data_IF_335220428333
#
_entry.id   IF_335220428333
#
_cell.length_a   1.000
_cell.length_b   1.000
_cell.length_c   1.000
_cell.angle_alpha   90.00
_cell.angle_beta   90.00
_cell.angle_gamma   90.00
#
_symmetry.space_group_name_H-M   'P 1'
#
loop_
_entity.id
_entity.type
_entity.pdbx_description
1 polymer ?
#
# COMPACT_ATOMS: atom_id res chain seq x y z
N UNK A 1 10.89 37.59 -9.95
CA UNK A 1 9.22 37.45 -9.74
C UNK A 1 9.04 35.81 -9.55
N UNK A 2 8.85 35.68 -8.92
CA UNK A 2 9.00 33.98 -8.66
C UNK A 2 6.90 34.02 -8.35
N UNK A 3 6.13 33.11 -9.34
CA UNK A 3 4.74 33.09 -9.53
C UNK A 3 4.36 31.37 -8.33
N UNK A 4 4.10 31.92 -7.31
CA UNK A 4 3.49 31.15 -6.81
C UNK A 4 2.16 30.61 -6.94
N UNK A 5 2.15 29.32 -7.51
CA UNK A 5 0.86 29.16 -8.00
C UNK A 5 0.23 28.58 -6.30
N UNK A 6 -1.09 29.04 -5.64
CA UNK A 6 -1.77 27.98 -4.96
C UNK A 6 -2.72 27.21 -5.86
N UNK A 7 -2.20 26.51 -5.77
CA UNK A 7 -3.35 25.20 -6.08
C UNK A 7 -3.99 24.77 -4.99
N UNK A 8 -5.56 25.57 -4.91
CA UNK A 8 -6.78 25.16 -4.25
C UNK A 8 -7.16 23.47 -4.38
N UNK A 9 -7.04 22.70 -3.83
CA UNK A 9 -7.43 21.47 -4.10
C UNK A 9 -8.86 21.79 -3.44
N UNK A 10 -10.31 21.29 -4.35
CA UNK A 10 -11.71 21.14 -4.25
C UNK A 10 -11.58 20.32 -2.87
N UNK A 11 -11.87 20.62 -1.36
CA UNK A 11 -12.09 20.12 -0.71
C UNK A 11 -12.96 19.07 -0.34
N UNK A 12 -13.72 18.86 -1.77
CA UNK A 12 -14.41 16.75 -1.85
C UNK A 12 -13.55 15.66 -1.77
N UNK A 13 -11.81 16.22 -2.25
CA UNK A 13 -11.14 15.34 -2.55
C UNK A 13 -10.30 15.29 -0.82
N UNK A 14 -9.85 16.35 -0.31
CA UNK A 14 -9.53 16.64 1.20
C UNK A 14 -10.14 14.94 2.34
N UNK A 15 -11.55 14.80 1.73
CA UNK A 15 -12.03 14.51 2.88
C UNK A 15 -12.19 13.04 2.82
N UNK A 16 -11.76 12.17 2.13
CA UNK A 16 -11.83 10.66 1.33
C UNK A 16 -10.74 10.07 1.73
N UNK A 17 -11.06 8.99 2.04
CA UNK A 17 -9.90 7.40 2.22
C UNK A 17 -8.83 8.36 1.60
N UNK A 18 -7.58 8.14 1.78
CA UNK A 18 -6.03 7.77 1.04
C UNK A 18 -5.28 7.14 1.31
N UNK A 19 -4.62 6.59 0.10
CA UNK A 19 -3.29 5.67 0.47
C UNK A 19 -1.78 6.33 0.29
N UNK A 20 -1.60 6.68 1.45
CA UNK A 20 -0.37 7.43 1.48
C UNK A 20 0.96 6.62 1.14
N UNK A 21 0.92 5.24 1.37
CA UNK A 21 2.02 4.22 1.30
C UNK A 21 1.20 2.96 1.35
N UNK A 22 2.16 2.01 -0.04
CA UNK A 22 2.29 1.04 0.49
C UNK A 22 3.29 0.01 -0.18
N UNK A 23 3.51 -0.92 0.71
CA UNK A 23 4.81 -1.98 0.71
C UNK A 23 4.20 -3.24 0.44
N UNK A 24 5.13 -4.08 -0.30
CA UNK A 24 4.32 -5.87 -0.58
C UNK A 24 6.07 -6.38 -0.37
N UNK A 25 5.93 -7.33 0.39
CA UNK A 25 6.90 -8.23 0.80
C UNK A 25 6.16 -9.47 0.30
N UNK A 26 7.36 -10.69 -0.63
CA UNK A 26 7.21 -11.74 -0.72
C UNK A 26 7.41 -13.31 -0.06
N UNK A 27 7.38 -13.79 0.09
CA UNK A 27 7.13 -15.32 1.31
C UNK A 27 6.56 -16.49 0.80
N UNK A 28 5.83 -16.76 -0.72
CA UNK A 28 5.24 -17.62 -1.45
C UNK A 28 3.70 -17.01 -1.93
N UNK A 29 3.29 -16.54 -0.81
CA UNK A 29 2.08 -15.48 -1.06
C UNK A 29 2.85 -13.65 -1.00
N UNK A 30 2.08 -13.04 -1.11
CA UNK A 30 2.01 -11.38 -0.63
C UNK A 30 1.68 -10.83 0.65
N UNK A 31 1.92 -10.40 1.18
CA UNK A 31 1.89 -9.60 2.05
C UNK A 31 2.19 -7.95 2.11
N UNK A 32 0.84 -6.93 2.07
CA UNK A 32 0.98 -5.82 1.79
C UNK A 32 0.80 -4.76 3.37
N UNK A 33 1.30 -4.12 3.53
CA UNK A 33 1.64 -2.89 4.47
C UNK A 33 1.28 -1.88 3.96
N UNK A 34 0.09 -0.87 4.25
CA UNK A 34 -0.49 -0.18 3.33
C UNK A 34 -0.69 0.80 4.72
N UNK A 35 -0.01 2.02 4.55
CA UNK A 35 -0.56 3.39 5.40
C UNK A 35 -1.73 4.13 4.31
N UNK A 36 -2.28 4.21 5.29
CA UNK A 36 -4.03 5.29 4.86
C UNK A 36 -3.92 6.34 5.64
N UNK A 37 -4.28 7.18 5.29
CA UNK A 37 -5.37 8.54 5.80
C UNK A 37 -6.63 8.97 5.37
N UNK A 38 -7.32 9.32 6.27
CA UNK A 38 -8.86 10.06 6.02
C UNK A 38 -9.19 11.14 7.21
N UNK A 39 -9.27 12.30 6.29
CA UNK A 39 -9.61 13.38 7.37
C UNK A 39 -10.72 13.56 8.62
N UNK A 40 -12.16 12.47 7.97
CA UNK A 40 -12.81 11.99 9.57
C UNK A 40 -12.39 10.49 9.80
N UNK A 41 -12.69 10.09 11.06
CA UNK A 41 -12.31 9.52 11.51
C UNK A 41 -13.35 8.69 12.65
N UNK A 42 -14.44 8.97 12.65
CA UNK A 42 -15.85 8.71 13.59
C UNK A 42 -16.43 7.65 13.18
N UNK A 43 -17.47 7.18 13.98
CA UNK A 43 -18.24 6.14 13.24
C UNK A 43 -19.31 6.34 12.15
N UNK A 44 -19.33 7.74 12.04
CA UNK A 44 -20.53 8.53 10.59
C UNK A 44 -19.58 8.50 9.02
N UNK A 45 -18.21 8.72 9.32
CA UNK A 45 -16.89 8.52 8.40
C UNK A 45 -15.87 8.30 8.52
N UNK A 46 -15.49 7.03 8.07
CA UNK A 46 -14.02 6.59 8.03
C UNK A 46 -13.44 5.68 7.22
N UNK A 47 -12.40 5.41 7.17
CA UNK A 47 -11.88 4.38 5.99
C UNK A 47 -12.40 2.66 6.05
N UNK A 48 -13.11 2.27 5.28
CA UNK A 48 -13.91 1.64 6.12
C UNK A 48 -13.46 0.52 5.03
N UNK A 49 -11.99 0.60 4.29
CA UNK A 49 -11.62 -0.80 3.41
C UNK A 49 -10.30 -0.13 2.79
N UNK A 50 -9.45 -1.18 2.44
CA UNK A 50 -8.33 -0.55 1.21
C UNK A 50 -8.12 -1.95 0.45
N UNK A 51 -8.44 -2.31 -0.93
CA UNK A 51 -8.57 -3.17 -1.96
C UNK A 51 -6.58 -3.12 -2.79
N UNK A 52 -6.52 -4.29 -2.95
CA UNK A 52 -5.36 -4.74 -3.93
C UNK A 52 -6.34 -5.18 -5.38
N UNK A 53 -5.95 -4.24 -6.46
CA UNK A 53 -6.50 -4.59 -7.48
C UNK A 53 -5.40 -4.92 -8.76
N UNK A 54 -5.73 -5.55 -9.79
CA UNK A 54 -5.30 -5.71 -11.11
C UNK A 54 -5.30 -4.13 -12.01
N UNK A 55 -4.43 -3.76 -12.71
CA UNK A 55 -4.41 -2.73 -13.74
C UNK A 55 -5.64 -2.88 -14.14
N UNK A 56 -6.74 -3.61 -15.03
CA UNK A 56 -7.85 -2.95 -15.37
C UNK A 56 -8.94 -3.12 -14.53
N UNK A 57 -8.56 -3.08 -13.07
CA UNK A 57 -9.30 -2.38 -11.74
C UNK A 57 -10.05 -3.81 -11.26
N UNK A 58 -9.68 -4.93 -11.98
CA UNK A 58 -10.20 -6.35 -10.73
C UNK A 58 -9.58 -6.33 -9.29
N UNK A 59 -10.66 -6.82 -8.64
CA UNK A 59 -10.17 -6.63 -6.80
C UNK A 59 -9.34 -8.34 -7.12
N UNK A 60 -8.23 -7.84 -6.79
CA UNK A 60 -7.40 -9.55 -6.40
C UNK A 60 -7.70 -9.19 -4.58
N UNK A 61 -7.43 -8.75 -3.65
CA UNK A 61 -7.98 -9.36 -2.67
C UNK A 61 -8.31 -7.45 -1.87
N UNK A 62 -9.02 -7.91 -0.68
CA UNK A 62 -9.55 -6.89 -0.14
C UNK A 62 -9.19 -6.64 1.21
N UNK A 63 -9.17 -5.85 2.16
CA UNK A 63 -9.02 -5.62 3.35
C UNK A 63 -9.95 -4.78 4.04
N UNK A 64 -11.04 -5.38 4.83
CA UNK A 64 -12.38 -4.61 5.80
C UNK A 64 -11.46 -3.74 7.25
N UNK A 65 -11.82 -2.71 7.31
CA UNK A 65 -11.63 -2.14 8.36
C UNK A 65 -13.48 -1.82 9.25
N UNK A 66 -13.47 -2.65 10.27
CA UNK A 66 -14.30 -2.35 11.00
C UNK A 66 -14.68 -1.28 12.40
N UNK A 67 -13.49 -0.72 12.34
CA UNK A 67 -13.38 0.60 13.38
C UNK A 67 -12.79 1.82 12.30
N UNK A 68 -13.29 2.68 13.14
CA UNK A 68 -12.56 4.32 13.21
C UNK A 68 -11.03 4.38 13.38
N UNK A 69 -10.31 4.85 12.92
CA UNK A 69 -9.06 5.19 13.67
C UNK A 69 -8.92 6.56 14.21
N UNK A 70 -9.37 6.73 14.89
CA UNK A 70 -9.64 8.38 15.28
C UNK A 70 -8.25 8.64 15.57
N UNK A 71 -7.62 8.09 16.71
CA UNK A 71 -6.45 8.62 17.59
C UNK A 71 -5.19 7.96 16.51
N UNK A 72 -5.22 7.35 15.71
CA UNK A 72 -4.48 6.68 14.89
C UNK A 72 -4.23 7.17 13.41
N UNK A 73 -4.30 8.71 13.05
CA UNK A 73 -3.73 9.28 11.57
C UNK A 73 -2.70 9.12 11.11
N UNK A 74 -2.08 9.28 10.51
CA UNK A 74 -2.12 7.88 9.16
C UNK A 74 -2.23 6.77 10.27
N UNK A 75 -2.53 5.71 9.92
CA UNK A 75 -2.62 4.32 10.15
C UNK A 75 -1.86 3.61 9.30
N UNK A 76 -1.24 2.76 9.61
CA UNK A 76 -0.78 1.65 8.66
C UNK A 76 -1.36 0.06 9.28
N UNK A 77 -2.05 -0.69 8.48
CA UNK A 77 -2.70 -2.11 8.58
C UNK A 77 -2.19 -3.22 7.53
N UNK A 78 -2.00 -4.00 8.04
CA UNK A 78 -1.64 -5.27 6.83
C UNK A 78 -2.59 -5.98 6.18
N UNK A 79 -2.16 -6.57 5.53
CA UNK A 79 -3.11 -7.62 4.58
C UNK A 79 -2.40 -8.94 3.44
N UNK A 80 -2.15 -9.87 4.77
CA UNK A 80 -1.56 -10.88 4.10
C UNK A 80 -2.24 -12.17 3.23
N UNK A 81 -1.33 -13.46 2.61
CA UNK A 81 -2.30 -14.26 1.76
C UNK A 81 -2.52 -13.80 0.45
N UNK A 82 -2.44 -12.55 0.03
CA UNK A 82 -2.39 -12.18 -1.34
C UNK A 82 -1.84 -12.68 -2.63
N UNK A 83 -2.97 -13.55 -3.41
CA UNK A 83 -2.28 -14.41 -4.49
C UNK A 83 -2.34 -13.16 -5.89
N UNK A 84 -1.10 -13.14 -6.46
CA UNK A 84 -1.10 -12.53 -6.95
C UNK A 84 -0.52 -13.23 -8.74
N UNK A 85 -1.20 -13.41 -9.43
CA UNK A 85 -0.82 -14.17 -10.58
C UNK A 85 0.39 -13.88 -11.47
N UNK A 86 1.34 -14.40 -11.87
CA UNK A 86 2.76 -14.40 -12.26
C UNK A 86 2.66 -13.38 -13.79
N UNK A 87 1.33 -13.44 -14.39
CA UNK A 87 1.12 -12.61 -15.82
C UNK A 87 1.02 -10.92 -14.93
N UNK A 88 0.50 -11.12 -13.76
CA UNK A 88 -0.13 -9.49 -13.47
C UNK A 88 1.69 -8.50 -12.52
N UNK A 89 2.23 -7.73 -13.74
CA UNK A 89 3.15 -7.53 -13.16
C UNK A 89 3.10 -6.14 -12.16
N UNK A 90 1.88 -5.59 -11.97
CA UNK A 90 1.54 -4.03 -11.51
C UNK A 90 0.29 -4.41 -10.57
N UNK A 91 0.08 -3.84 -9.40
CA UNK A 91 -1.04 -3.73 -8.35
C UNK A 91 -1.59 -2.64 -7.96
N UNK A 92 -2.85 -2.10 -8.33
CA UNK A 92 -3.35 -0.67 -7.54
C UNK A 92 -3.32 -0.76 -6.00
N UNK A 93 -3.62 -0.26 -5.51
CA UNK A 93 -3.72 0.18 -3.78
C UNK A 93 -4.76 1.28 -3.53
N UNK A 94 -5.93 0.56 -3.37
CA UNK A 94 -7.33 1.55 -3.56
C UNK A 94 -7.57 2.06 -2.04
N UNK A 95 -7.65 2.83 -1.47
CA UNK A 95 -8.94 2.87 -0.01
C UNK A 95 -10.05 3.60 -0.25
N UNK A 96 -11.05 2.99 0.64
CA UNK A 96 -12.03 3.55 0.64
C UNK A 96 -12.50 4.29 1.82
N UNK A 97 -13.53 5.18 1.93
CA UNK A 97 -14.60 4.86 3.41
C UNK A 97 -16.13 4.89 3.13
N UNK A 98 -16.76 4.49 4.13
CA UNK A 98 -18.38 3.98 4.50
C UNK A 98 -19.09 5.56 3.83
N UNK A 99 -18.45 6.20 3.24
CA UNK A 99 -19.81 7.67 2.87
C UNK A 99 -19.08 8.09 1.45
N UNK A 100 -18.19 8.10 0.67
CA UNK A 100 -17.87 8.40 -0.70
C UNK A 100 -17.45 7.26 -1.48
N UNK A 101 -16.96 5.95 -0.81
CA UNK A 101 -16.46 5.09 -1.06
C UNK A 101 -15.42 5.64 -2.40
N UNK A 102 -14.90 4.09 -3.08
CA UNK A 102 -13.72 4.69 -3.54
C UNK A 102 -12.76 5.61 -4.32
N UNK A 103 -12.39 5.85 -3.68
CA UNK A 103 -11.04 7.34 -4.13
C UNK A 103 -9.99 6.42 -4.78
N UNK A 104 -10.21 7.32 -6.50
CA UNK A 104 -8.54 6.67 -6.87
C UNK A 104 -7.53 7.02 -6.05
N UNK A 105 -6.51 6.42 -6.28
CA UNK A 105 -5.35 6.50 -5.66
C UNK A 105 -4.20 5.27 -6.65
N UNK A 106 -3.32 5.86 -7.49
CA UNK A 106 -2.31 5.01 -8.22
C UNK A 106 -1.00 4.72 -7.18
N UNK A 107 -0.68 3.80 -6.53
CA UNK A 107 1.10 4.07 -6.26
C UNK A 107 1.43 3.17 -7.02
N UNK A 108 2.35 3.80 -8.08
CA UNK A 108 3.17 3.18 -9.05
C UNK A 108 4.39 2.86 -8.29
N UNK A 109 4.95 1.66 -8.76
CA UNK A 109 6.01 0.65 -8.57
C UNK A 109 7.49 1.02 -8.47
N UNK A 110 7.90 1.42 -7.12
CA UNK A 110 9.48 1.88 -6.73
C UNK A 110 9.57 1.58 -5.16
N UNK A 111 8.65 1.09 -4.45
CA UNK A 111 9.00 0.67 -3.04
C UNK A 111 9.32 -0.77 -3.20
N UNK A 112 8.83 -1.80 -3.69
CA UNK A 112 8.81 -3.41 -3.93
C UNK A 112 10.26 -3.13 -4.77
N UNK A 113 10.81 -2.79 -5.25
CA UNK A 113 11.77 -3.09 -6.46
C UNK A 113 13.40 -2.88 -5.26
N UNK A 114 13.49 -1.73 -4.89
CA UNK A 114 14.67 -1.62 -4.00
C UNK A 114 14.75 -2.52 -3.00
N UNK A 115 13.73 -3.07 -2.36
CA UNK A 115 13.38 -3.31 -0.68
C UNK A 115 14.48 -5.23 -1.37
N UNK A 116 13.79 -5.59 -2.66
CA UNK A 116 14.31 -7.12 -3.45
C UNK A 116 15.60 -7.07 -3.79
N UNK A 117 16.16 -5.34 -4.03
CA UNK A 117 17.66 -5.41 -4.48
C UNK A 117 18.74 -5.64 -2.80
N UNK A 118 18.13 -5.21 -1.73
CA UNK A 118 19.06 -5.25 -1.24
C UNK A 118 19.20 -6.82 0.05
N UNK A 119 18.22 -7.43 -0.21
CA UNK A 119 18.00 -8.38 0.41
C UNK A 119 19.29 -9.88 -0.71
N UNK A 120 18.75 -9.60 -1.97
CA UNK A 120 20.04 -10.49 -2.90
C UNK A 120 21.55 -9.70 -2.75
N UNK A 121 21.80 -8.63 -2.50
CA UNK A 121 23.23 -8.52 -1.95
C UNK A 121 23.42 -8.59 -0.27
N UNK A 122 22.73 -9.04 0.31
CA UNK A 122 23.03 -9.49 1.79
C UNK A 122 23.12 -10.64 1.93
N UNK A 123 22.62 -11.87 1.17
CA UNK A 123 22.69 -13.30 0.69
C UNK A 123 23.63 -13.89 0.30
N UNK A 124 24.35 -13.03 -0.90
CA UNK A 124 25.46 -13.43 -1.80
C UNK A 124 26.91 -13.22 -1.17
N UNK A 125 26.77 -12.63 0.47
CA UNK A 125 28.22 -12.71 1.06
C UNK A 125 28.11 -13.50 2.42
N UNK A 126 27.20 -14.32 2.14
CA UNK A 126 27.29 -15.38 2.96
C UNK A 126 27.61 -16.88 2.60
N UNK A 127 28.45 -17.02 1.32
CA UNK A 127 28.61 -18.65 0.67
C UNK A 127 30.05 -18.48 0.59
N UNK A 128 31.17 -18.68 1.66
CA UNK A 128 32.33 -18.75 1.96
C UNK A 128 32.56 -20.09 3.26
N UNK A 129 32.24 -20.82 3.20
CA UNK A 129 32.83 -21.74 3.98
C UNK A 129 33.16 -22.80 3.86
N UNK A 130 34.43 -23.31 3.01
CA UNK A 130 34.76 -24.56 2.43
C UNK A 130 35.75 -25.03 3.33
N UNK A 131 35.20 -25.59 4.17
CA UNK A 131 36.43 -26.90 4.56
C UNK A 131 36.46 -27.87 3.75
N UNK A 132 37.48 -28.88 3.34
CA UNK A 132 38.66 -29.09 4.21
C UNK A 132 39.65 -29.51 4.10
N UNK A 133 40.94 -29.87 4.90
CA UNK A 133 42.19 -30.84 4.57
C UNK A 133 43.31 -30.69 4.20
N UNK A 134 44.57 -30.63 5.06
CA UNK A 134 45.80 -31.37 5.50
C UNK A 134 46.33 -30.87 6.55
#
# INVERSE_FOLDING_TARGET
>A
MVLSAVISVPSAEADKARVLKATANVGGSYTFSVTVAHAYSGWKHYADKFEVLAADGTVLETRILYHPHVDEQPFTCGLGNVQIPAEIAQVIVRASDNVHKAGKVTLNRQAAAEALARQQSSQAAGKKKGRPGV
#
